data_IF_485046591323
#
_entry.id   IF_485046591323
#
_cell.length_a   1.000
_cell.length_b   1.000
_cell.length_c   1.000
_cell.angle_alpha   90.00
_cell.angle_beta   90.00
_cell.angle_gamma   90.00
#
_symmetry.space_group_name_H-M   'P 1'
#
loop_
_entity.id
_entity.type
_entity.pdbx_description
1 polymer ?
#
# COMPACT_ATOMS: atom_id res chain seq x y z
N UNK A 1 15.18 -54.82 -19.23
CA UNK A 1 15.85 -53.40 -19.94
C UNK A 1 16.32 -52.82 -19.41
N UNK A 2 17.54 -52.60 -19.20
CA UNK A 2 18.53 -51.49 -18.19
C UNK A 2 18.27 -50.27 -18.82
N UNK A 3 17.31 -49.40 -18.20
CA UNK A 3 17.60 -47.80 -18.72
C UNK A 3 18.98 -47.01 -18.32
N UNK A 4 19.94 -46.54 -19.48
CA UNK A 4 20.84 -45.83 -19.15
C UNK A 4 20.86 -44.49 -17.93
N UNK A 5 21.75 -44.59 -17.41
CA UNK A 5 21.90 -43.39 -16.54
C UNK A 5 21.37 -42.13 -17.00
N UNK A 6 22.26 -41.95 -18.26
CA UNK A 6 21.60 -40.60 -18.95
C UNK A 6 20.11 -40.74 -19.23
N UNK A 7 19.13 -41.72 -19.40
CA UNK A 7 17.53 -41.75 -19.81
C UNK A 7 17.21 -41.18 -18.45
N UNK A 8 17.78 -41.85 -17.26
CA UNK A 8 16.66 -41.62 -16.14
C UNK A 8 17.22 -39.80 -16.10
N UNK A 9 18.57 -39.36 -16.02
CA UNK A 9 18.88 -38.01 -15.89
C UNK A 9 17.91 -36.96 -16.41
N UNK A 10 17.63 -37.15 -18.10
CA UNK A 10 16.44 -36.75 -18.90
C UNK A 10 15.39 -36.58 -18.66
N UNK A 11 14.80 -38.10 -18.11
CA UNK A 11 13.11 -38.30 -17.50
C UNK A 11 13.12 -37.43 -16.35
N UNK A 12 14.45 -37.67 -15.31
CA UNK A 12 14.30 -36.34 -14.35
C UNK A 12 14.64 -34.90 -14.63
N UNK A 13 15.19 -34.35 -15.41
CA UNK A 13 15.25 -32.85 -16.02
C UNK A 13 14.34 -32.62 -16.66
N UNK A 14 13.33 -33.43 -17.34
CA UNK A 14 12.01 -33.34 -17.67
C UNK A 14 10.65 -33.31 -16.82
N UNK A 15 10.52 -33.72 -15.80
CA UNK A 15 9.89 -33.67 -14.81
C UNK A 15 10.14 -32.39 -14.21
N UNK A 16 11.26 -32.22 -13.48
CA UNK A 16 11.61 -31.01 -13.06
C UNK A 16 11.19 -29.69 -13.88
N UNK A 17 11.08 -29.66 -15.05
CA UNK A 17 10.36 -28.80 -15.79
C UNK A 17 9.03 -28.12 -15.91
N UNK A 18 8.26 -29.40 -15.38
CA UNK A 18 6.81 -29.38 -15.63
C UNK A 18 6.11 -28.79 -14.47
N UNK A 19 6.61 -28.77 -13.22
CA UNK A 19 5.84 -28.35 -11.82
C UNK A 19 6.35 -26.89 -11.01
N UNK A 20 6.65 -25.97 -12.39
CA UNK A 20 6.75 -24.43 -12.23
C UNK A 20 5.57 -23.68 -12.33
N UNK A 21 4.69 -24.15 -12.97
CA UNK A 21 3.36 -23.44 -13.46
C UNK A 21 2.52 -23.17 -12.77
N UNK A 22 1.70 -23.92 -11.69
CA UNK A 22 0.48 -23.91 -11.04
C UNK A 22 0.88 -23.47 -9.33
N UNK A 23 1.19 -21.94 -8.91
CA UNK A 23 1.48 -21.80 -7.97
C UNK A 23 -0.43 -21.09 -8.02
N UNK A 24 -0.93 -21.08 -7.03
CA UNK A 24 -1.97 -20.12 -6.36
C UNK A 24 -2.14 -18.70 -7.11
N UNK A 25 -2.91 -18.29 -7.74
CA UNK A 25 -2.92 -16.76 -8.21
C UNK A 25 -3.68 -16.27 -7.06
N UNK A 26 -3.49 -15.99 -6.39
CA UNK A 26 -3.58 -14.73 -5.19
C UNK A 26 -4.53 -14.00 -5.82
N UNK A 27 -5.55 -13.92 -5.65
CA UNK A 27 -6.94 -13.15 -5.99
C UNK A 27 -6.72 -11.60 -5.39
N UNK A 28 -5.64 -10.46 -5.59
CA UNK A 28 -5.45 -9.52 -5.09
C UNK A 28 -7.37 -8.95 -4.39
N UNK A 29 -7.55 -8.31 -3.50
CA UNK A 29 -8.49 -7.97 -3.63
C UNK A 29 -8.78 -6.51 -4.02
N UNK A 30 -9.74 -6.46 -4.90
CA UNK A 30 -9.98 -5.14 -5.92
C UNK A 30 -10.15 -3.80 -5.12
N UNK A 31 -8.98 -2.63 -5.53
CA UNK A 31 -8.59 -1.44 -5.33
C UNK A 31 -9.94 -0.84 -5.25
N UNK A 32 -10.47 -0.07 -3.49
CA UNK A 32 -11.39 0.55 -4.20
C UNK A 32 -10.99 1.94 -4.22
N UNK A 33 -12.60 2.26 -5.19
CA UNK A 33 -12.72 3.89 -5.83
C UNK A 33 -11.73 4.65 -4.53
N UNK A 34 -11.58 5.77 -4.92
CA UNK A 34 -10.75 6.83 -4.19
C UNK A 34 -12.32 7.79 -3.21
N UNK A 35 -12.02 7.98 -1.87
CA UNK A 35 -13.25 7.97 -1.07
C UNK A 35 -12.67 9.22 -0.16
N UNK A 36 -13.79 10.33 0.02
CA UNK A 36 -13.65 11.20 0.47
C UNK A 36 -13.98 10.85 2.06
N UNK A 37 -13.21 12.40 3.22
CA UNK A 37 -13.52 12.56 4.22
C UNK A 37 -14.19 14.07 4.49
N UNK A 38 -15.61 13.65 5.41
CA UNK A 38 -16.31 15.14 5.35
C UNK A 38 -15.04 16.13 5.63
N UNK A 39 -15.23 17.43 5.32
CA UNK A 39 -15.23 18.45 6.16
C UNK A 39 -15.69 18.44 7.40
N UNK A 40 -14.70 18.00 8.70
CA UNK A 40 -14.80 18.24 10.18
C UNK A 40 -15.11 19.92 10.57
N UNK A 41 -15.71 20.09 11.45
CA UNK A 41 -15.18 21.63 12.84
C UNK A 41 -14.41 22.12 12.10
N UNK A 42 -13.13 21.74 12.95
CA UNK A 42 -11.50 21.91 12.68
C UNK A 42 -10.76 21.57 11.50
N UNK A 43 -11.27 21.14 10.54
CA UNK A 43 -10.75 20.76 8.90
C UNK A 43 -10.89 22.15 8.30
N UNK A 44 -9.73 22.77 7.87
CA UNK A 44 -10.30 24.05 5.99
C UNK A 44 -10.63 23.49 5.03
N UNK A 45 -10.81 22.00 4.88
CA UNK A 45 -11.73 21.29 3.48
C UNK A 45 -12.04 19.84 3.52
N UNK A 46 -12.62 19.50 3.35
CA UNK A 46 -12.64 18.37 3.15
C UNK A 46 -11.43 17.11 2.31
N UNK A 47 -11.26 16.20 2.67
CA UNK A 47 -10.17 15.62 1.67
C UNK A 47 -10.21 14.31 1.42
N UNK A 48 -9.65 13.79 -0.22
CA UNK A 48 -10.22 12.63 -0.54
C UNK A 48 -8.69 11.90 -0.80
N UNK A 49 -8.63 10.66 -0.33
CA UNK A 49 -7.61 9.42 -0.51
C UNK A 49 -7.80 8.53 -1.74
N UNK A 50 -6.89 8.47 -2.28
CA UNK A 50 -6.57 7.75 -3.64
C UNK A 50 -5.75 6.60 -3.42
N UNK A 51 -6.02 5.53 -3.40
CA UNK A 51 -5.15 4.43 -3.59
C UNK A 51 -4.21 4.35 -4.86
N UNK A 52 -4.56 4.29 -5.94
CA UNK A 52 -4.06 4.79 -7.32
C UNK A 52 -2.55 5.27 -7.07
N UNK A 53 -3.26 7.24 -6.67
CA UNK A 53 -1.89 8.23 -6.24
C UNK A 53 -0.84 7.25 -5.30
N UNK A 54 -1.39 6.65 -4.27
CA UNK A 54 -0.39 6.05 -3.20
C UNK A 54 0.41 5.23 -3.85
N UNK A 55 0.02 4.40 -4.38
CA UNK A 55 0.42 3.15 -5.45
C UNK A 55 1.52 3.77 -6.58
N UNK A 56 1.23 4.66 -7.47
CA UNK A 56 2.45 5.34 -8.46
C UNK A 56 3.47 5.61 -7.73
N UNK A 57 3.26 6.15 -6.52
CA UNK A 57 4.26 7.23 -5.71
C UNK A 57 4.88 6.14 -5.13
N UNK A 58 4.74 4.60 -4.96
CA UNK A 58 6.15 3.53 -4.85
C UNK A 58 5.39 2.89 -3.39
N UNK A 59 3.81 3.39 -2.92
CA UNK A 59 3.79 2.57 -2.07
C UNK A 59 2.93 1.04 -2.60
N UNK A 60 3.03 0.41 -3.25
CA UNK A 60 3.07 -0.95 -4.09
C UNK A 60 2.51 -1.60 -3.55
N UNK A 61 2.72 -2.06 -2.14
CA UNK A 61 2.64 -3.60 -1.52
C UNK A 61 0.97 -2.96 -0.43
N UNK A 62 0.25 -3.16 -0.89
CA UNK A 62 -1.28 -3.35 0.36
C UNK A 62 -0.73 -3.30 1.66
N UNK A 63 0.33 -4.53 1.83
CA UNK A 63 0.66 -4.53 3.61
C UNK A 63 1.79 -3.09 3.86
N UNK A 64 2.20 -1.92 3.10
CA UNK A 64 2.50 -1.19 3.50
C UNK A 64 2.15 -0.38 3.93
N UNK A 65 0.17 -0.29 3.80
CA UNK A 65 -0.21 0.49 4.60
C UNK A 65 -1.13 -0.21 5.68
N UNK A 66 -1.51 -2.06 5.04
CA UNK A 66 -2.54 -2.52 6.19
C UNK A 66 -2.05 -3.76 6.69
N UNK A 67 -2.09 -4.25 7.58
CA UNK A 67 -3.27 -3.61 8.29
C UNK A 67 -2.64 -2.83 9.80
N UNK A 68 -1.26 -2.21 9.54
CA UNK A 68 -0.66 -1.65 10.33
C UNK A 68 -1.11 -0.89 10.70
N UNK A 69 -0.84 0.13 9.67
CA UNK A 69 -1.00 1.80 9.98
C UNK A 69 -3.12 1.98 9.40
N UNK A 70 -3.43 0.84 8.85
CA UNK A 70 -5.11 1.76 8.45
C UNK A 70 -5.61 0.12 8.57
N UNK A 71 -6.76 0.08 8.88
CA UNK A 71 -7.75 -1.32 8.83
C UNK A 71 -8.13 -1.36 7.52
N UNK A 72 -8.81 -2.34 6.74
CA UNK A 72 -9.25 -2.46 5.76
C UNK A 72 -10.79 -1.99 5.48
N UNK A 73 -11.66 -1.95 6.36
CA UNK A 73 -12.38 -1.11 6.25
C UNK A 73 -12.55 0.02 6.85
N UNK A 74 -12.79 0.85 5.97
CA UNK A 74 -13.29 2.99 6.08
C UNK A 74 -13.70 2.79 8.23
N UNK A 75 -13.01 3.98 8.53
CA UNK A 75 -13.54 4.41 9.85
C UNK A 75 -13.21 3.13 10.78
N UNK A 76 -12.58 2.01 10.50
CA UNK A 76 -12.20 1.26 11.54
C UNK A 76 -10.81 1.09 12.40
N UNK A 77 -9.63 2.19 11.76
CA UNK A 77 -8.48 2.59 12.22
C UNK A 77 -8.77 2.96 13.54
N UNK A 78 -9.75 4.36 13.53
CA UNK A 78 -9.85 5.34 14.84
C UNK A 78 -9.84 6.30 14.61
N UNK A 79 -10.16 7.35 15.04
CA UNK A 79 -10.52 9.06 14.96
C UNK A 79 -9.38 9.35 14.11
N UNK A 80 -9.63 9.41 12.97
CA UNK A 80 -8.75 10.53 12.29
C UNK A 80 -8.85 12.27 12.36
N UNK A 81 -7.19 12.67 13.08
CA UNK A 81 -6.84 14.05 13.57
C UNK A 81 -5.72 14.20 12.99
N UNK A 82 -5.59 15.69 12.58
CA UNK A 82 -4.09 16.38 12.86
C UNK A 82 -3.29 15.90 14.32
N UNK A 83 -3.69 15.61 15.44
CA UNK A 83 -2.69 15.26 16.84
C UNK A 83 -2.42 14.30 16.40
N UNK A 84 -3.30 13.40 15.51
CA UNK A 84 -3.11 11.95 15.85
C UNK A 84 -2.04 11.71 14.62
N UNK A 85 -2.12 12.16 13.62
CA UNK A 85 -1.17 12.42 12.74
C UNK A 85 0.26 12.85 12.91
N UNK A 86 0.21 13.90 13.57
CA UNK A 86 2.04 15.13 14.36
C UNK A 86 2.64 14.14 15.36
N UNK A 87 1.90 12.65 15.96
CA UNK A 87 1.86 11.35 16.31
C UNK A 87 2.78 10.60 15.74
N UNK A 88 3.06 10.66 13.95
CA UNK A 88 3.39 9.44 13.61
C UNK A 88 2.63 8.33 13.18
N UNK A 89 1.20 8.86 13.11
CA UNK A 89 0.08 7.97 13.06
C UNK A 89 -0.75 8.42 11.73
N UNK A 90 -1.44 7.14 11.41
CA UNK A 90 -2.52 7.27 10.26
C UNK A 90 -1.57 7.87 8.74
N UNK A 91 -2.26 9.26 8.42
CA UNK A 91 -1.55 9.28 7.58
C UNK A 91 -0.15 10.04 7.11
N UNK A 92 -0.22 10.68 8.78
CA UNK A 92 1.47 11.31 9.71
C UNK A 92 2.55 10.09 9.80
N UNK A 93 2.08 8.46 9.24
CA UNK A 93 2.98 7.80 9.53
C UNK A 93 3.91 7.99 8.42
N UNK A 94 3.55 8.07 7.32
CA UNK A 94 4.69 8.92 6.15
C UNK A 94 4.68 10.01 5.60
N UNK A 95 3.95 10.69 6.23
CA UNK A 95 3.51 11.99 5.92
C UNK A 95 4.09 12.93 7.47
N UNK A 96 5.37 12.59 6.89
CA UNK A 96 6.71 12.99 8.74
C UNK A 96 7.59 14.04 8.12
N UNK A 97 7.65 14.14 6.88
CA UNK A 97 9.02 14.93 5.99
C UNK A 97 10.27 14.48 6.41
N UNK A 98 10.24 12.58 6.51
CA UNK A 98 11.07 11.87 6.86
C UNK A 98 11.11 10.67 6.11
N UNK A 99 10.09 9.99 5.67
CA UNK A 99 9.89 8.61 5.48
C UNK A 99 9.45 8.40 3.63
N UNK A 100 10.52 8.06 3.44
CA UNK A 100 11.00 7.84 1.99
C UNK A 100 10.06 6.94 1.44
N UNK A 101 9.08 7.11 0.40
CA UNK A 101 8.60 6.08 -0.33
C UNK A 101 8.52 6.55 -2.16
N UNK A 102 9.14 5.33 -2.29
CA UNK A 102 9.96 4.99 -3.57
C UNK A 102 11.38 6.05 -3.80
N UNK A 103 11.41 6.72 -4.54
CA UNK A 103 12.56 7.78 -4.66
C UNK A 103 11.94 9.16 -3.97
N UNK A 104 11.15 9.63 -3.44
CA UNK A 104 10.81 10.94 -2.46
C UNK A 104 10.86 10.61 -1.12
N UNK A 105 11.13 12.08 -0.57
CA UNK A 105 10.87 12.02 0.77
C UNK A 105 9.28 12.58 0.88
N UNK A 106 8.38 11.94 1.38
CA UNK A 106 6.74 12.35 1.83
C UNK A 106 6.89 13.51 2.36
N UNK A 107 6.24 14.58 2.08
CA UNK A 107 6.06 15.83 3.18
C UNK A 107 5.36 15.74 4.11
N UNK A 108 5.70 16.67 5.19
CA UNK A 108 4.97 16.35 6.61
C UNK A 108 3.60 17.02 6.56
N UNK A 109 2.93 16.23 7.24
CA UNK A 109 1.31 17.03 7.74
C UNK A 109 1.14 18.26 8.58
N UNK A 110 2.22 18.59 8.93
CA UNK A 110 2.38 19.73 9.86
C UNK A 110 3.21 21.24 9.06
N UNK A 111 3.36 21.37 8.03
CA UNK A 111 3.68 21.91 6.91
C UNK A 111 2.58 22.67 6.48
N UNK A 112 2.17 23.90 6.56
CA UNK A 112 1.10 25.06 6.35
C UNK A 112 1.16 24.83 4.48
N UNK A 113 2.50 25.04 4.05
CA UNK A 113 2.66 25.01 2.50
C UNK A 113 1.68 23.75 1.64
N UNK A 114 1.52 22.67 2.06
CA UNK A 114 0.79 21.53 2.18
C UNK A 114 -0.22 21.16 2.42
N UNK A 115 -0.84 22.02 3.43
CA UNK A 115 -2.36 22.04 3.67
C UNK A 115 -3.56 21.77 2.32
N UNK A 116 -3.18 22.40 1.26
CA UNK A 116 -3.71 22.19 0.17
C UNK A 116 -3.80 20.67 -0.93
N UNK A 117 -2.69 20.63 -0.57
CA UNK A 117 -2.57 18.72 -1.00
C UNK A 117 -3.07 17.60 -0.40
N UNK A 118 -3.80 18.25 0.50
CA UNK A 118 -4.83 17.55 1.24
C UNK A 118 -6.39 18.18 1.32
N UNK A 119 -6.20 18.93 1.91
CA UNK A 119 -7.55 19.62 2.09
C UNK A 119 -7.65 20.99 0.80
N UNK A 120 -9.18 20.26 0.19
CA UNK A 120 -9.76 20.69 -0.83
C UNK A 120 -10.64 21.90 -0.29
N UNK A 121 -10.69 23.12 -0.80
CA UNK A 121 -11.99 23.54 -0.73
C UNK A 121 -13.40 22.91 -1.42
#
# INVERSE_FOLDING_TARGET
>A
MKLSRSVVWLVVAAFALILVGSGPVIAQPKIPADFGFDQGKDSPGKVTFSHSLHKEKGAEKCTACHTKIFKMKKGQTGKLSMDVMKKGQQCGACHDGKTKVGTAVVFTVDDKANCEKCHKK
#
